data_IF_055876183217
#
_entry.id   IF_055876183217
#
_cell.length_a   1.000
_cell.length_b   1.000
_cell.length_c   1.000
_cell.angle_alpha   90.00
_cell.angle_beta   90.00
_cell.angle_gamma   90.00
#
_symmetry.space_group_name_H-M   'P 1'
#
loop_
_entity.id
_entity.type
_entity.pdbx_description
1 polymer ?
#
# COMPACT_ATOMS: atom_id res chain seq x y z
N UNK A 1 17.81 -2.34 17.31
CA UNK A 1 17.83 -3.01 16.09
C UNK A 1 16.67 -2.27 15.42
N UNK A 2 17.58 -1.84 13.98
CA UNK A 2 16.36 -1.32 12.97
C UNK A 2 17.64 -1.94 12.16
N UNK A 3 16.81 -2.75 11.24
CA UNK A 3 17.44 -3.07 9.70
C UNK A 3 17.91 -2.40 8.95
N UNK A 4 18.90 -2.62 8.47
CA UNK A 4 19.93 -1.93 7.16
C UNK A 4 19.11 -1.03 6.48
N UNK A 5 18.18 -0.40 6.67
CA UNK A 5 17.33 0.55 5.34
C UNK A 5 17.79 2.16 6.34
N UNK A 6 18.29 2.53 4.99
CA UNK A 6 18.23 4.17 5.72
C UNK A 6 16.75 4.82 4.62
N UNK A 7 16.04 5.50 5.42
CA UNK A 7 14.71 6.60 4.90
C UNK A 7 15.08 7.21 3.40
N UNK A 8 16.62 7.61 3.29
CA UNK A 8 16.67 7.85 1.65
C UNK A 8 16.87 6.91 0.50
N UNK A 9 17.05 5.86 1.61
CA UNK A 9 16.81 4.43 0.24
C UNK A 9 15.09 3.74 0.27
N UNK A 10 14.52 4.24 1.28
CA UNK A 10 12.79 3.66 1.14
C UNK A 10 13.08 4.89 0.20
N UNK A 11 12.87 6.06 0.30
CA UNK A 11 12.50 7.64 -0.20
C UNK A 11 12.77 7.18 -2.19
N UNK A 12 13.96 6.87 -2.50
CA UNK A 12 14.43 6.52 -3.86
C UNK A 12 13.61 5.44 -4.30
N UNK A 13 13.24 4.58 -3.63
CA UNK A 13 12.32 3.48 -4.13
C UNK A 13 10.85 3.20 -4.07
N UNK A 14 10.58 4.20 -3.04
CA UNK A 14 9.49 4.49 -3.20
C UNK A 14 8.51 5.73 -4.57
N UNK A 15 9.56 6.57 -5.04
CA UNK A 15 9.64 7.19 -5.65
C UNK A 15 9.73 6.47 -7.39
N UNK A 16 10.44 5.45 -7.35
CA UNK A 16 10.81 4.41 -8.38
C UNK A 16 9.64 3.50 -8.51
N UNK A 17 9.35 2.71 -7.70
CA UNK A 17 8.02 1.97 -7.70
C UNK A 17 6.81 2.13 -6.58
N UNK A 18 6.16 2.78 -7.38
CA UNK A 18 4.47 3.01 -6.53
C UNK A 18 3.80 2.12 -6.13
N UNK A 19 3.71 1.00 -7.03
CA UNK A 19 2.82 -0.60 -6.20
C UNK A 19 4.04 -1.04 -5.20
N UNK A 20 5.17 -1.43 -4.95
CA UNK A 20 6.10 -1.41 -4.30
C UNK A 20 5.73 -0.22 -2.83
N UNK A 21 5.86 0.55 -2.83
CA UNK A 21 5.25 1.72 -1.66
C UNK A 21 3.69 1.31 -1.21
N UNK A 22 2.86 1.33 -2.42
CA UNK A 22 1.66 1.09 -1.39
C UNK A 22 1.54 -0.18 -1.12
N UNK A 23 2.13 -1.19 -1.74
CA UNK A 23 2.18 -2.52 -0.79
C UNK A 23 2.42 -2.26 0.68
N UNK A 24 3.55 -1.75 0.84
CA UNK A 24 4.14 -1.09 2.11
C UNK A 24 3.44 -0.67 3.09
N UNK A 25 3.14 0.34 2.29
CA UNK A 25 1.98 1.56 3.26
C UNK A 25 0.79 0.42 3.85
N UNK A 26 0.13 -0.38 3.12
CA UNK A 26 -1.16 -1.39 3.16
C UNK A 26 -0.71 -2.59 4.41
N UNK A 27 0.53 -2.79 3.85
CA UNK A 27 0.96 -3.97 5.32
C UNK A 27 1.65 -3.77 6.49
N UNK A 28 2.49 -2.72 6.68
CA UNK A 28 3.08 -1.99 8.00
C UNK A 28 2.17 -0.87 8.28
N UNK A 29 1.23 0.05 7.77
CA UNK A 29 0.34 0.54 8.20
C UNK A 29 0.94 2.17 7.19
N UNK A 30 -0.05 3.12 7.42
CA UNK A 30 0.01 4.31 7.25
C UNK A 30 1.06 5.17 7.33
N UNK A 31 0.99 5.35 8.90
CA UNK A 31 1.78 6.09 9.58
C UNK A 31 0.97 7.69 9.89
N UNK A 32 1.40 8.51 9.02
CA UNK A 32 1.08 10.06 9.04
C UNK A 32 0.46 10.36 7.24
N UNK A 33 1.02 8.94 6.44
CA UNK A 33 0.51 8.63 4.76
C UNK A 33 -0.78 8.70 4.88
N UNK A 34 -1.43 9.42 3.75
CA UNK A 34 -2.55 8.83 3.25
C UNK A 34 -2.58 8.49 2.00
N UNK A 35 -3.37 7.17 1.96
CA UNK A 35 -2.99 6.63 0.50
C UNK A 35 -4.09 6.73 -0.60
N UNK A 36 -3.10 7.66 -1.63
CA UNK A 36 -3.88 7.84 -2.47
C UNK A 36 -5.02 6.89 -3.55
N UNK A 37 -6.16 7.28 -3.43
CA UNK A 37 -6.94 5.77 -4.22
C UNK A 37 -7.24 6.37 -5.47
N UNK A 38 -6.46 6.98 -6.47
CA UNK A 38 -6.14 6.65 -7.74
C UNK A 38 -5.27 5.92 -7.98
N UNK A 39 -3.47 5.66 -7.15
CA UNK A 39 -2.67 5.17 -6.93
C UNK A 39 -3.01 3.07 -6.74
N UNK A 40 -3.99 2.98 -5.93
CA UNK A 40 -4.54 2.39 -4.95
C UNK A 40 -5.74 2.09 -6.36
N UNK A 41 -6.46 2.21 -7.16
CA UNK A 41 -7.48 1.86 -8.01
C UNK A 41 -6.46 0.99 -9.19
N UNK A 42 -5.50 2.29 -9.83
CA UNK A 42 -4.79 1.68 -10.82
C UNK A 42 -3.83 0.60 -10.36
N UNK A 43 -3.47 0.20 -9.92
CA UNK A 43 -2.43 -1.06 -9.10
C UNK A 43 -3.55 -2.73 -8.47
N UNK A 44 -4.51 -2.45 -8.64
CA UNK A 44 -5.60 -3.17 -7.02
C UNK A 44 -5.34 -4.39 -7.83
N UNK A 45 -5.31 -5.04 -9.23
CA UNK A 45 -5.20 -6.45 -9.45
C UNK A 45 -4.13 -6.74 -9.52
N UNK A 46 -2.80 -6.00 -9.33
CA UNK A 46 -1.35 -6.32 -9.32
C UNK A 46 -0.73 -6.57 -7.76
N UNK A 47 -1.74 -6.12 -6.64
CA UNK A 47 -1.36 -5.81 -5.75
C UNK A 47 -1.32 -6.99 -4.80
N UNK A 48 0.31 -7.58 -4.25
CA UNK A 48 0.22 -8.39 -3.24
C UNK A 48 0.00 -8.37 -2.15
N UNK A 49 -1.38 -8.15 -1.80
CA UNK A 49 -2.20 -7.85 0.08
C UNK A 49 -2.73 -9.33 0.30
N UNK A 50 -2.80 -9.68 1.62
CA UNK A 50 -3.89 -10.33 2.47
C UNK A 50 -5.01 -10.48 2.01
N UNK A 51 -5.81 -11.50 1.74
CA UNK A 51 -6.84 -11.58 0.98
C UNK A 51 -8.68 -10.58 2.44
N UNK A 52 -8.41 -10.70 3.32
CA UNK A 52 -8.93 -10.16 4.36
C UNK A 52 -8.97 -9.12 4.17
N UNK A 53 -7.60 -8.33 4.08
CA UNK A 53 -7.18 -6.71 3.94
C UNK A 53 -7.64 -6.28 2.54
N UNK A 54 -7.78 -6.54 1.45
CA UNK A 54 -8.32 -6.83 0.38
C UNK A 54 -9.63 -6.58 0.31
N UNK A 55 -10.63 -7.56 1.23
CA UNK A 55 -12.21 -7.50 1.06
C UNK A 55 -12.05 -6.20 1.95
N UNK A 56 -11.84 -6.14 3.25
CA UNK A 56 -11.94 -5.51 3.49
C UNK A 56 -11.56 -3.58 3.22
N UNK A 57 -10.49 -3.42 2.61
CA UNK A 57 -10.58 -2.15 1.06
C UNK A 57 -11.48 -1.83 0.70
N UNK A 58 -11.74 -3.17 0.06
CA UNK A 58 -13.10 -3.21 -1.30
C UNK A 58 -14.42 -3.16 -0.86
N UNK A 59 -14.56 -3.28 0.37
CA UNK A 59 -15.80 -2.78 1.00
C UNK A 59 -15.99 -1.29 1.55
N UNK A 60 -14.57 -1.03 1.95
CA UNK A 60 -14.47 0.66 2.59
C UNK A 60 -14.47 1.92 1.69
N UNK A 61 -13.92 0.87 0.35
CA UNK A 61 -13.89 1.70 -1.29
C UNK A 61 -14.91 1.80 -2.23
N UNK A 62 -15.47 0.50 -2.27
CA UNK A 62 -16.31 0.20 -2.70
C UNK A 62 -18.13 -0.33 -2.86
N UNK A 63 -17.76 -0.40 -1.15
CA UNK A 63 -19.15 -0.69 -0.42
C UNK A 63 -19.73 -1.78 -1.50
N UNK A 64 -18.68 -2.83 -1.53
CA UNK A 64 -18.48 -4.58 -2.06
C UNK A 64 -19.67 -4.94 -0.79
N UNK A 65 -20.47 -5.71 -0.55
CA UNK A 65 -20.86 -6.70 0.12
C UNK A 65 -20.28 -8.12 -0.20
N UNK A 66 -20.11 -8.41 1.07
CA UNK A 66 -19.44 -9.75 1.13
C UNK A 66 -19.95 -11.03 0.79
#
# INVERSE_FOLDING_TARGET
>A
MTWDYTDEAYQTQAAADERWHLERLLRYGLGDERINPQVLKKYWQELRMPEDMRAFLALLLWDEKF
#
